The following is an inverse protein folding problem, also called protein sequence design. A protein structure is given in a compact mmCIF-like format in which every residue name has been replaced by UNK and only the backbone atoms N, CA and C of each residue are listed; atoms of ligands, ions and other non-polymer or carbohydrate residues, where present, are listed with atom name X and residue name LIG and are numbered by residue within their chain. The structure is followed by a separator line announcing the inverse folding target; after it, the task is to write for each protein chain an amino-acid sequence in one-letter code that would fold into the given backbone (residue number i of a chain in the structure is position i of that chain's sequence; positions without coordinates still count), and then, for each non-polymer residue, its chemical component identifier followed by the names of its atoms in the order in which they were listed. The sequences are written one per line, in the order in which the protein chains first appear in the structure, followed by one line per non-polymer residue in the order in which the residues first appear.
data_IF_967114940050
#
_entry.id   IF_967114940050
#
_cell.length_a   1.000
_cell.length_b   1.000
_cell.length_c   1.000
_cell.angle_alpha   90.00
_cell.angle_beta   90.00
_cell.angle_gamma   90.00
#
_symmetry.space_group_name_H-M   'P 1'
#
loop_
_entity.id
_entity.type
_entity.pdbx_description
1 polymer ?
#
# COMPACT_ATOMS: atom_id res chain seq x y z
N UNK A 1 9.07 7.38 81.38
CA UNK A 1 9.15 6.67 80.26
C UNK A 1 8.03 6.38 79.32
N UNK A 2 6.83 7.00 79.41
CA UNK A 2 5.51 7.28 78.35
C UNK A 2 6.05 8.34 77.10
N UNK A 3 7.00 9.41 77.16
CA UNK A 3 6.81 10.64 76.11
C UNK A 3 7.93 9.82 74.95
N UNK A 4 8.70 8.89 75.41
CA UNK A 4 9.42 8.69 74.60
C UNK A 4 8.69 7.44 73.13
N UNK A 5 7.56 6.75 73.67
CA UNK A 5 7.33 6.09 73.34
C UNK A 5 5.97 7.02 71.70
N UNK A 6 5.89 8.04 72.92
CA UNK A 6 4.40 8.58 71.60
C UNK A 6 5.52 9.57 70.68
N UNK A 7 6.71 9.66 70.72
CA UNK A 7 7.42 10.19 69.85
C UNK A 7 7.62 9.63 68.70
N UNK A 8 8.34 8.33 69.82
CA UNK A 8 8.69 7.10 68.39
C UNK A 8 7.30 6.39 67.76
N UNK A 9 5.95 6.72 68.02
CA UNK A 9 4.89 6.10 67.27
C UNK A 9 4.57 7.15 66.42
N UNK A 10 4.62 8.68 66.48
CA UNK A 10 4.95 9.69 65.87
C UNK A 10 5.66 9.61 64.14
N UNK A 11 6.82 9.40 64.94
CA UNK A 11 8.16 8.92 64.01
C UNK A 11 8.04 7.77 62.97
N UNK A 12 6.96 6.84 63.55
CA UNK A 12 7.56 5.40 62.56
C UNK A 12 5.63 5.86 61.63
N UNK A 13 4.75 7.04 62.09
CA UNK A 13 3.58 6.75 61.73
C UNK A 13 3.75 7.64 60.31
N UNK A 14 4.83 8.62 60.28
CA UNK A 14 5.55 9.64 59.51
C UNK A 14 6.40 9.05 58.33
N UNK A 15 7.68 7.73 58.72
CA UNK A 15 7.83 6.69 58.00
C UNK A 15 7.30 5.53 57.07
N UNK A 16 5.41 5.91 57.87
CA UNK A 16 4.67 4.75 56.85
C UNK A 16 4.18 5.74 55.63
N UNK A 17 3.71 6.84 56.36
CA UNK A 17 3.16 7.39 55.04
C UNK A 17 3.76 8.29 54.32
N UNK A 18 5.60 8.33 54.45
CA UNK A 18 6.54 8.49 53.26
C UNK A 18 6.93 7.85 52.57
N UNK A 19 6.95 6.14 53.05
CA UNK A 19 6.91 4.89 52.49
C UNK A 19 5.77 4.79 51.19
N UNK A 20 4.39 4.56 52.11
CA UNK A 20 3.46 4.99 51.13
C UNK A 20 3.71 6.02 49.65
N UNK A 21 4.11 7.13 50.27
CA UNK A 21 3.86 8.21 49.13
C UNK A 21 5.12 7.93 48.03
N UNK A 22 6.19 7.10 48.43
CA UNK A 22 7.24 6.87 47.87
C UNK A 22 6.66 5.62 46.59
N UNK A 23 6.27 4.51 47.61
CA UNK A 23 5.53 2.89 46.56
C UNK A 23 4.57 3.98 45.45
N UNK A 24 3.70 4.69 46.13
CA UNK A 24 2.49 5.21 44.91
C UNK A 24 3.17 6.28 44.10
N UNK A 25 4.08 7.02 44.55
CA UNK A 25 4.94 7.51 43.10
C UNK A 25 5.62 6.95 42.55
N UNK A 26 6.46 5.42 42.57
CA UNK A 26 6.94 5.22 42.02
C UNK A 26 5.88 4.05 41.12
N UNK A 27 4.82 3.67 41.43
CA UNK A 27 3.85 2.74 40.37
C UNK A 27 3.56 4.03 39.92
N UNK A 28 2.78 5.30 39.70
CA UNK A 28 2.40 6.26 38.86
C UNK A 28 3.65 6.98 37.60
N UNK A 29 4.71 6.93 38.22
CA UNK A 29 5.70 6.34 36.95
C UNK A 29 6.15 5.62 36.36
N UNK A 30 6.15 4.06 37.07
CA UNK A 30 6.07 2.56 36.17
C UNK A 30 4.71 3.13 35.28
N UNK A 31 3.79 3.70 35.72
CA UNK A 31 2.44 3.36 34.60
C UNK A 31 2.91 4.42 33.60
N UNK A 32 3.39 5.51 33.22
CA UNK A 32 3.84 6.50 32.43
C UNK A 32 4.59 5.77 31.75
N UNK A 33 5.53 5.49 32.31
CA UNK A 33 6.86 4.40 31.43
C UNK A 33 6.53 3.42 30.53
N UNK A 34 5.45 2.45 31.18
CA UNK A 34 4.34 2.00 30.62
C UNK A 34 3.47 2.36 29.19
N UNK A 35 3.00 3.20 29.76
CA UNK A 35 2.01 4.24 29.04
C UNK A 35 3.09 4.56 27.48
N UNK A 36 4.02 5.14 27.78
CA UNK A 36 4.90 5.75 26.86
C UNK A 36 5.53 4.53 25.82
N UNK A 37 6.04 3.67 27.04
CA UNK A 37 6.32 1.70 25.68
C UNK A 37 5.26 1.66 24.79
N UNK A 38 3.90 2.20 26.05
CA UNK A 38 2.50 1.11 24.84
C UNK A 38 2.11 2.29 23.51
N UNK A 39 2.55 3.36 23.71
CA UNK A 39 2.57 4.47 22.85
C UNK A 39 4.03 4.63 21.44
N UNK A 40 4.99 3.65 21.99
CA UNK A 40 6.01 3.66 20.88
C UNK A 40 5.63 2.00 20.94
N UNK A 41 5.07 1.51 21.19
CA UNK A 41 5.00 0.05 20.33
C UNK A 41 3.79 0.43 19.75
N UNK A 42 2.29 1.13 19.94
CA UNK A 42 1.10 1.41 19.05
C UNK A 42 1.52 1.88 17.70
N UNK A 43 2.61 2.60 17.33
CA UNK A 43 2.86 2.50 15.70
C UNK A 43 3.98 1.91 15.88
N UNK A 44 4.02 0.64 15.84
CA UNK A 44 4.80 -0.15 15.30
C UNK A 44 4.59 -1.47 15.14
N UNK A 45 3.08 -1.73 15.57
CA UNK A 45 2.72 -2.94 15.32
C UNK A 45 2.85 -3.72 13.82
N UNK A 46 4.10 -4.36 13.55
CA UNK A 46 4.57 -5.24 12.73
C UNK A 46 3.55 -6.44 12.60
N UNK A 47 2.25 -6.54 11.81
CA UNK A 47 1.98 -7.88 10.99
C UNK A 47 2.55 -8.78 10.50
N UNK A 48 3.83 -9.57 10.32
CA UNK A 48 3.81 -10.18 9.65
C UNK A 48 2.90 -11.30 9.04
N UNK A 49 2.78 -11.06 7.62
CA UNK A 49 1.84 -11.75 6.54
C UNK A 49 2.46 -12.63 5.93
N UNK A 50 2.63 -13.96 6.38
CA UNK A 50 3.82 -14.63 6.00
C UNK A 50 2.84 -15.57 5.39
N UNK A 51 2.90 -15.83 3.43
CA UNK A 51 2.65 -16.82 3.00
C UNK A 51 3.57 -18.04 2.29
N UNK A 52 3.75 -19.03 2.42
CA UNK A 52 5.40 -20.23 2.68
C UNK A 52 5.99 -19.53 1.46
N UNK A 53 5.87 -19.41 0.47
CA UNK A 53 7.02 -18.92 -0.50
C UNK A 53 7.35 -17.86 -0.80
N UNK A 54 8.25 -17.66 -0.42
CA UNK A 54 9.26 -16.88 -1.35
C UNK A 54 9.54 -15.09 -0.90
N UNK A 55 11.17 -14.87 -0.57
CA UNK A 55 11.83 -13.32 -0.88
C UNK A 55 11.35 -12.11 -0.21
N UNK A 56 11.64 -12.31 1.04
CA UNK A 56 12.29 -10.65 2.00
C UNK A 56 10.92 -10.11 2.79
N UNK A 57 11.29 -9.46 3.45
CA UNK A 57 10.23 -8.71 4.61
C UNK A 57 10.09 -7.28 4.30
N UNK A 58 8.76 -7.40 3.96
CA UNK A 58 8.13 -5.71 3.63
C UNK A 58 7.74 -5.42 4.71
N UNK A 59 8.56 -3.85 4.64
CA UNK A 59 8.57 -2.84 5.48
C UNK A 59 7.34 -1.53 4.92
N UNK A 60 6.02 -1.58 5.76
CA UNK A 60 5.16 -0.17 5.29
C UNK A 60 5.56 0.87 6.82
N UNK A 61 6.08 1.62 6.14
CA UNK A 61 6.59 3.30 7.40
C UNK A 61 5.85 4.15 7.39
N UNK A 62 4.75 4.54 8.11
CA UNK A 62 3.93 5.81 8.12
C UNK A 62 2.81 5.43 6.41
N UNK A 63 3.79 6.55 5.49
CA UNK A 63 3.28 7.04 4.37
C UNK A 63 4.07 6.20 2.91
N UNK A 64 5.37 5.30 3.75
CA UNK A 64 6.13 5.35 2.36
C UNK A 64 6.09 3.39 2.62
N UNK A 65 5.70 2.85 1.23
CA UNK A 65 5.90 1.74 0.95
C UNK A 65 6.39 0.86 0.03
N UNK A 66 7.28 0.26 0.70
CA UNK A 66 8.76 0.03 -0.28
C UNK A 66 8.49 -0.67 -1.57
N UNK A 67 9.72 0.38 -1.90
CA UNK A 67 9.36 -0.54 -3.68
C UNK A 67 9.12 -1.68 -4.08
N UNK A 68 9.70 -2.46 -3.49
CA UNK A 68 9.22 -4.28 -3.88
C UNK A 68 7.74 -4.48 -3.67
N UNK A 69 7.33 -3.64 -2.68
CA UNK A 69 5.94 -3.97 -2.30
C UNK A 69 5.06 -3.23 -3.42
N UNK A 70 5.68 -2.08 -3.98
CA UNK A 70 5.06 -1.77 -4.75
C UNK A 70 4.88 -2.31 -6.17
N UNK A 71 6.31 -2.84 -6.63
CA UNK A 71 6.23 -3.76 -7.79
C UNK A 71 5.18 -5.16 -7.69
N UNK A 72 5.30 -5.97 -6.56
CA UNK A 72 4.44 -6.83 -6.47
C UNK A 72 3.15 -6.77 -6.97
N UNK A 73 2.62 -5.48 -6.02
CA UNK A 73 1.22 -5.37 -6.43
C UNK A 73 0.69 -4.62 -7.79
N UNK A 74 2.28 -3.76 -8.44
CA UNK A 74 2.04 -3.19 -9.64
C UNK A 74 2.22 -4.82 -11.05
N UNK A 75 2.69 -5.41 -10.83
CA UNK A 75 2.62 -6.60 -11.15
C UNK A 75 1.23 -7.73 -11.19
N UNK A 76 0.41 -7.71 -10.16
CA UNK A 76 -0.64 -8.20 -9.53
C UNK A 76 -1.79 -6.92 -10.60
N UNK A 77 -1.71 -5.81 -10.45
CA UNK A 77 -2.60 -5.10 -11.28
C UNK A 77 -2.61 -5.19 -12.51
N UNK A 78 -1.39 -5.03 -13.23
CA UNK A 78 -1.11 -5.46 -14.31
C UNK A 78 -1.82 -6.67 -14.86
N UNK A 79 -1.30 -7.66 -14.32
CA UNK A 79 -2.29 -9.35 -15.06
C UNK A 79 -3.54 -9.28 -14.61
N UNK A 80 -4.39 -8.88 -13.88
CA UNK A 80 -5.81 -8.03 -13.47
C UNK A 80 -6.29 -7.22 -14.71
N UNK A 81 -5.23 -6.46 -15.33
CA UNK A 81 -5.60 -5.48 -16.13
C UNK A 81 -5.61 -5.74 -17.47
N UNK A 82 -4.60 -6.86 -17.85
CA UNK A 82 -3.93 -7.08 -18.93
C UNK A 82 -4.41 -8.62 -19.57
N UNK A 83 -4.01 -9.92 -18.29
CA UNK A 83 -4.35 -10.77 -18.53
C UNK A 83 -6.27 -11.29 -18.31
N UNK A 84 -6.68 -11.24 -18.98
CA UNK A 84 -8.04 -11.19 -19.55
C UNK A 84 -8.44 -12.04 -20.73
N UNK A 85 -9.28 -12.40 -20.22
CA UNK A 85 -10.57 -13.47 -21.28
C UNK A 85 -11.49 -12.98 -21.31
N UNK A 86 -12.52 -13.29 -22.54
CA UNK A 86 -13.84 -13.03 -22.24
C UNK A 86 -15.12 -13.32 -21.43
N UNK A 87 -14.22 -14.38 -20.65
CA UNK A 87 -14.68 -15.22 -19.51
C UNK A 87 -14.67 -14.70 -18.32
N UNK A 88 -13.56 -13.92 -18.31
CA UNK A 88 -13.20 -13.30 -16.82
C UNK A 88 -13.17 -12.20 -16.86
N UNK A 89 -12.91 -11.29 -17.67
CA UNK A 89 -13.00 -10.06 -18.02
C UNK A 89 -13.82 -8.82 -17.25
N UNK A 90 -15.03 -9.13 -16.98
CA UNK A 90 -16.05 -8.69 -15.63
C UNK A 90 -15.18 -8.79 -14.33
N UNK A 91 -15.29 -10.26 -14.15
CA UNK A 91 -14.61 -10.59 -13.12
C UNK A 91 -13.61 -10.33 -12.38
N UNK A 92 -12.50 -10.15 -13.35
CA UNK A 92 -11.24 -9.26 -12.81
C UNK A 92 -11.37 -7.38 -13.05
N UNK A 93 -12.34 -7.29 -14.26
CA UNK A 93 -12.09 -5.32 -13.53
C UNK A 93 -12.90 -5.35 -12.29
N UNK A 94 -14.03 -5.46 -11.82
CA UNK A 94 -14.46 -5.78 -10.61
C UNK A 94 -13.40 -5.93 -9.38
N UNK A 95 -13.04 -7.08 -9.50
CA UNK A 95 -11.65 -7.39 -8.60
C UNK A 95 -11.11 -5.96 -8.70
N UNK A 96 -10.53 -5.17 -9.85
CA UNK A 96 -9.73 -4.27 -10.15
C UNK A 96 -9.89 -2.98 -9.41
N UNK A 97 -11.24 -2.88 -9.31
CA UNK A 97 -12.22 -1.49 -8.78
C UNK A 97 -12.34 -1.69 -7.63
N UNK A 98 -12.11 -2.68 -6.85
CA UNK A 98 -12.55 -2.98 -5.27
C UNK A 98 -11.25 -2.15 -5.28
N UNK A 99 -10.16 -2.20 -5.53
CA UNK A 99 -8.19 -1.68 -5.11
C UNK A 99 -8.37 -0.01 -5.65
N UNK A 100 -9.46 -0.02 -6.10
CA UNK A 100 -9.24 1.37 -6.72
C UNK A 100 -9.17 2.92 -5.79
N UNK A 101 -9.09 3.86 -5.88
CA UNK A 101 -9.01 4.86 -5.02
C UNK A 101 -10.53 5.67 -5.30
N UNK A 102 -11.08 5.99 -4.50
CA UNK A 102 -12.35 6.81 -4.54
C UNK A 102 -12.82 7.68 -5.29
N UNK A 103 -11.71 8.44 -5.67
CA UNK A 103 -11.59 9.83 -6.24
C UNK A 103 -11.18 9.46 -8.21
N UNK A 104 -10.71 8.27 -8.29
CA UNK A 104 -10.33 7.49 -9.36
C UNK A 104 -11.45 6.41 -9.82
N UNK A 105 -12.18 6.13 -9.31
CA UNK A 105 -13.00 4.91 -9.13
C UNK A 105 -13.94 4.62 -10.40
N UNK A 106 -15.17 6.17 -10.62
CA UNK A 106 -15.30 6.76 -11.80
C UNK A 106 -15.09 7.14 -13.26
N UNK A 107 -13.35 7.23 -13.50
CA UNK A 107 -12.79 7.49 -14.62
C UNK A 107 -12.11 5.49 -14.94
N UNK A 108 -11.91 5.31 -14.18
CA UNK A 108 -11.29 3.72 -13.98
C UNK A 108 -12.66 2.93 -14.43
N UNK A 109 -13.68 2.91 -14.20
CA UNK A 109 -15.09 1.79 -14.04
C UNK A 109 -15.50 2.32 -15.89
N UNK A 110 -15.14 3.64 -16.22
CA UNK A 110 -15.62 3.98 -17.33
C UNK A 110 -14.49 3.28 -18.09
N UNK A 111 -13.27 3.36 -18.12
CA UNK A 111 -12.21 2.94 -19.00
C UNK A 111 -12.05 1.16 -19.17
N UNK A 112 -12.26 0.56 -18.12
CA UNK A 112 -12.24 -0.64 -17.82
C UNK A 112 -13.88 -1.30 -18.71
N UNK A 113 -14.68 -0.45 -18.50
CA UNK A 113 -15.99 -0.93 -18.94
C UNK A 113 -16.03 -0.77 -20.31
N UNK A 114 -15.78 -0.26 -21.11
CA UNK A 114 -15.14 0.21 -22.40
C UNK A 114 -14.18 -1.44 -22.56
N UNK A 115 -13.44 -1.17 -22.45
CA UNK A 115 -12.30 -2.40 -22.40
C UNK A 115 -12.83 -3.69 -22.28
N UNK A 116 -13.19 -4.22 -21.22
CA UNK A 116 -14.30 -5.20 -20.83
C UNK A 116 -15.49 -5.07 -21.85
N UNK A 117 -15.74 -4.61 -22.47
CA UNK A 117 -17.31 -4.70 -23.57
C UNK A 117 -16.49 -5.38 -24.37
N UNK A 118 -15.62 -4.57 -25.14
CA UNK A 118 -14.49 -4.78 -26.22
C UNK A 118 -14.50 -6.01 -26.38
N UNK A 119 -13.47 -6.81 -25.29
CA UNK A 119 -12.84 -7.94 -25.42
C UNK A 119 -14.24 -9.08 -25.79
N UNK A 120 -14.99 -8.94 -24.54
CA UNK A 120 -16.75 -9.82 -24.41
C UNK A 120 -17.15 -9.85 -25.90
N UNK A 121 -17.34 -8.69 -26.79
CA UNK A 121 -18.19 -8.53 -28.16
C UNK A 121 -17.15 -9.28 -29.21
N UNK A 122 -15.86 -9.05 -29.01
CA UNK A 122 -14.85 -9.23 -29.79
C UNK A 122 -14.35 -10.78 -30.15
N UNK A 123 -15.02 -11.34 -28.89
CA UNK A 123 -14.52 -12.84 -28.28
C UNK A 123 -12.84 -12.74 -28.36
N UNK A 124 -12.18 -11.75 -27.79
CA UNK A 124 -10.72 -11.17 -27.79
C UNK A 124 -10.13 -11.26 -26.52
N UNK A 125 -8.92 -11.89 -25.87
CA UNK A 125 -8.21 -11.95 -25.08
C UNK A 125 -6.67 -11.11 -25.59
N UNK A 126 -6.46 -10.82 -24.18
CA UNK A 126 -4.72 -10.20 -23.74
C UNK A 126 -3.90 -10.81 -22.96
N UNK A 127 -3.09 -11.22 -23.30
CA UNK A 127 -1.65 -11.72 -22.35
C UNK A 127 -0.75 -10.32 -22.44
N UNK A 128 -0.62 -10.25 -21.42
CA UNK A 128 1.03 -9.16 -21.09
C UNK A 128 2.00 -10.41 -20.28
N UNK A 129 3.34 -10.03 -20.79
CA UNK A 129 4.57 -10.82 -20.50
C UNK A 129 5.63 -9.66 -20.00
N UNK A 130 5.40 -9.17 -18.74
CA UNK A 130 6.43 -8.41 -18.22
C UNK A 130 7.85 -8.66 -18.45
N UNK A 131 8.39 -7.52 -18.68
CA UNK A 131 9.91 -8.05 -18.83
C UNK A 131 11.14 -7.17 -18.12
N UNK A 132 10.29 -5.88 -17.83
CA UNK A 132 11.07 -5.03 -16.85
C UNK A 132 10.32 -4.20 -15.79
N UNK A 133 10.58 -3.88 -14.44
CA UNK A 133 9.30 -3.18 -13.63
C UNK A 133 10.39 -2.42 -12.84
N UNK A 134 10.06 -1.00 -12.87
CA UNK A 134 11.10 -0.02 -12.65
C UNK A 134 10.16 0.77 -11.57
N UNK A 135 10.32 0.62 -9.98
CA UNK A 135 9.40 1.25 -9.39
C UNK A 135 10.26 3.09 -9.34
N UNK A 136 8.94 4.05 -9.00
CA UNK A 136 9.56 5.35 -8.23
C UNK A 136 8.53 5.83 -6.84
N UNK A 137 9.66 5.43 -6.29
CA UNK A 137 9.07 5.41 -4.60
C UNK A 137 8.28 6.98 -4.17
N UNK A 138 9.10 8.20 -4.90
CA UNK A 138 8.44 9.32 -4.20
C UNK A 138 7.33 9.46 -5.60
N UNK A 139 7.43 9.04 -6.60
CA UNK A 139 5.98 9.67 -7.54
C UNK A 139 4.92 8.53 -6.79
N UNK A 140 5.18 7.01 -6.26
CA UNK A 140 4.24 6.36 -6.06
C UNK A 140 3.69 5.64 -6.89
N UNK A 141 4.63 5.62 -8.23
CA UNK A 141 4.18 4.90 -9.29
C UNK A 141 5.29 3.53 -9.64
N UNK A 142 4.95 2.60 -10.60
CA UNK A 142 5.45 1.14 -10.99
C UNK A 142 5.31 1.25 -12.70
N UNK A 143 6.63 1.44 -13.28
CA UNK A 143 6.57 1.26 -14.82
C UNK A 143 6.52 -0.32 -15.00
N UNK A 144 6.06 -0.80 -15.92
CA UNK A 144 5.87 -2.73 -16.08
C UNK A 144 6.69 -2.05 -17.90
N UNK A 145 7.46 -2.78 -18.14
CA UNK A 145 7.60 -2.30 -19.56
C UNK A 145 7.44 -4.18 -19.99
N UNK A 146 6.94 -4.65 -21.20
CA UNK A 146 6.81 -5.83 -21.64
C UNK A 146 6.34 -6.28 -22.79
N UNK A 147 6.00 -7.38 -23.42
CA UNK A 147 4.72 -7.84 -24.79
C UNK A 147 3.46 -7.64 -24.54
N UNK A 148 3.10 -7.11 -24.56
CA UNK A 148 1.27 -7.40 -24.61
C UNK A 148 0.89 -8.30 -26.13
N UNK A 149 0.44 -9.47 -25.97
CA UNK A 149 -0.56 -10.39 -27.18
C UNK A 149 -1.74 -9.83 -26.73
N UNK A 150 -2.31 -9.97 -27.84
CA UNK A 150 -3.86 -9.69 -28.49
C UNK A 150 -4.40 -10.80 -29.65
N UNK A 151 -5.37 -11.58 -28.93
CA UNK A 151 -5.81 -12.52 -29.70
C UNK A 151 -7.62 -12.25 -29.83
N UNK A 152 -7.53 -12.99 -31.04
CA UNK A 152 -9.19 -12.74 -31.26
C UNK A 152 -10.02 -14.07 -31.73
N UNK A 153 -10.62 -14.68 -31.01
CA UNK A 153 -10.83 -16.16 -31.02
C UNK A 153 -9.06 -16.94 -31.05
N UNK A 154 -9.05 -18.08 -32.31
CA UNK A 154 -7.87 -18.72 -32.56
C UNK A 154 -6.53 -17.89 -32.66
N UNK A 155 -6.72 -16.78 -33.36
CA UNK A 155 -5.84 -15.88 -34.23
C UNK A 155 -4.77 -14.73 -33.07
N UNK A 156 -3.95 -14.86 -33.10
CA UNK A 156 -3.20 -14.12 -32.76
C UNK A 156 -3.18 -12.10 -33.83
N UNK A 157 -4.02 -11.81 -33.14
CA UNK A 157 -4.62 -10.20 -33.55
C UNK A 157 -3.40 -9.48 -33.42
N UNK A 158 -2.18 -9.25 -33.07
CA UNK A 158 -1.66 -7.99 -32.29
C UNK A 158 -0.51 -8.65 -31.45
N UNK A 159 0.72 -7.98 -31.23
CA UNK A 159 1.92 -7.92 -30.49
C UNK A 159 2.84 -7.24 -30.31
N UNK A 160 3.25 -6.51 -29.13
CA UNK A 160 3.33 -4.97 -29.32
C UNK A 160 4.19 -4.85 -27.78
N UNK A 161 5.20 -4.49 -28.03
CA UNK A 161 6.06 -3.85 -26.65
C UNK A 161 5.14 -2.77 -26.87
N UNK A 162 5.13 -2.83 -24.84
CA UNK A 162 4.38 -1.46 -24.50
C UNK A 162 5.07 -1.12 -23.11
N UNK A 163 4.62 -0.07 -22.62
CA UNK A 163 4.67 0.20 -21.25
C UNK A 163 4.02 0.06 -20.25
N UNK A 164 3.54 0.17 -19.14
CA UNK A 164 2.10 0.30 -18.77
C UNK A 164 2.92 0.76 -16.70
N UNK A 165 2.48 1.88 -16.75
CA UNK A 165 2.30 2.72 -15.36
C UNK A 165 1.40 2.62 -14.55
N UNK A 166 1.28 1.89 -13.39
CA UNK A 166 0.62 2.05 -12.42
C UNK A 166 1.04 2.51 -11.47
N UNK A 167 0.23 3.88 -11.28
CA UNK A 167 0.35 4.66 -9.75
C UNK A 167 -0.38 4.30 -8.71
N UNK A 168 0.19 5.05 -7.32
CA UNK A 168 -0.99 4.21 -6.50
C UNK A 168 -0.97 5.25 -5.42
N UNK A 169 -1.79 5.06 -4.65
CA UNK A 169 -2.03 6.13 -3.52
C UNK A 169 -2.37 5.83 -2.03
N UNK A 170 -1.68 5.75 -1.03
CA UNK A 170 -1.81 5.19 0.50
C UNK A 170 -2.87 5.90 1.09
N UNK A 171 -4.42 5.58 1.25
CA UNK A 171 -5.12 6.07 2.04
C UNK A 171 -5.74 4.95 2.91
N UNK A 172 -6.42 5.34 4.12
CA UNK A 172 -6.72 4.99 5.33
C UNK A 172 -5.82 3.92 5.75
N UNK A 173 -4.82 3.93 5.42
CA UNK A 173 -3.81 2.78 6.17
C UNK A 173 -3.92 1.64 4.78
N UNK A 174 -4.84 1.33 3.63
CA UNK A 174 -4.13 0.65 2.24
C UNK A 174 -3.82 1.33 1.42
N UNK A 175 -3.05 0.80 0.26
CA UNK A 175 -2.63 1.01 -1.29
C UNK A 175 -4.05 0.97 -2.10
N UNK A 176 -4.23 1.93 -2.63
CA UNK A 176 -5.28 2.10 -3.43
C UNK A 176 -4.62 2.21 -5.00
N UNK A 177 -4.93 1.82 -6.57
CA UNK A 177 -4.52 2.14 -7.48
C UNK A 177 -5.13 3.47 -7.94
N UNK A 178 -4.33 4.53 -8.21
CA UNK A 178 -4.80 5.68 -8.86
C UNK A 178 -4.73 5.83 -10.31
N UNK A 179 -3.63 5.15 -10.49
CA UNK A 179 -3.55 5.25 -12.55
C UNK A 179 -3.03 3.92 -12.70
N UNK A 180 -3.51 3.86 -13.82
CA UNK A 180 -3.49 2.60 -14.67
C UNK A 180 -3.54 3.08 -16.01
N UNK A 181 -2.68 2.86 -16.96
CA UNK A 181 -2.06 3.84 -17.94
C UNK A 181 -1.05 3.38 -18.82
N UNK A 182 -1.33 3.20 -20.25
CA UNK A 182 -0.08 3.03 -21.33
C UNK A 182 0.24 4.25 -21.43
N UNK A 183 1.94 4.18 -21.40
CA UNK A 183 2.95 5.19 -21.65
C UNK A 183 3.85 4.42 -22.86
N UNK A 184 5.35 5.11 -22.92
CA UNK A 184 6.31 5.01 -23.98
C UNK A 184 7.51 4.05 -23.39
N UNK A 185 8.60 3.31 -24.13
CA UNK A 185 9.22 3.03 -23.17
C UNK A 185 10.76 3.83 -23.02
N UNK A 186 10.66 5.31 -23.83
CA UNK A 186 11.40 6.64 -24.17
C UNK A 186 10.96 7.53 -22.58
N UNK A 187 9.44 7.48 -22.29
CA UNK A 187 9.04 7.85 -21.17
C UNK A 187 8.23 7.16 -20.67
N UNK A 188 8.95 6.11 -19.57
CA UNK A 188 8.03 5.40 -18.72
C UNK A 188 7.07 5.42 -18.09
N UNK A 189 7.41 6.92 -17.45
CA UNK A 189 6.24 6.72 -16.34
C UNK A 189 5.16 8.95 -16.90
N UNK A 190 5.73 8.75 -18.29
CA UNK A 190 4.64 9.97 -18.65
C UNK A 190 4.84 11.62 -18.53
N UNK A 191 5.98 11.73 -17.68
CA UNK A 191 6.71 13.39 -17.37
C UNK A 191 7.01 14.12 -18.36
N UNK A 192 6.23 14.24 -19.77
CA UNK A 192 6.52 14.76 -20.54
C UNK A 192 5.02 15.53 -21.13
N UNK A 193 4.37 16.34 -20.37
CA UNK A 193 3.61 17.39 -20.53
C UNK A 193 2.76 18.07 -19.61
N UNK A 194 3.19 18.65 -18.91
CA UNK A 194 2.74 19.72 -17.49
C UNK A 194 3.16 21.12 -17.48
N UNK A 195 3.88 21.69 -18.49
CA UNK A 195 4.28 23.14 -18.37
C UNK A 195 3.89 23.51 -19.80
N UNK A 196 2.95 23.75 -20.28
CA UNK A 196 2.27 24.39 -21.15
C UNK A 196 2.54 26.22 -20.57
N UNK A 197 3.95 26.63 -21.29
CA UNK A 197 4.35 27.82 -21.03
C UNK A 197 3.54 28.45 -22.41
N UNK A 198 2.87 29.29 -22.39
CA UNK A 198 1.72 29.97 -23.46
C UNK A 198 2.86 30.72 -24.30
N UNK A 199 2.74 30.33 -25.46
CA UNK A 199 3.04 31.43 -26.57
C UNK A 199 2.52 32.73 -26.68
N UNK A 200 3.50 34.02 -26.31
CA UNK A 200 2.45 35.24 -26.23
C UNK A 200 2.60 35.29 -28.13
#
# INVERSE_FOLDING_TARGET
MKFSKFTAERDNQRAEILFMRIAVGGLVLALLANAGASFSVAGSERTILVPPEVHKTFWVSGQKVSSEYLQEMAYWYAGLALNVTPHVAEYQKNLFLRYAAPSEYGRLQAEYGVRTEFIRKNNASTQFSPQSVIPDEAAMKVALTGVLLTWVGDKKASEKQTTYVVGFQYLNGRLHVSEFKETSDQDPFGAGNGTGAAPR
#
